data_IF_489070627826
#
_entry.id   IF_489070627826
#
_cell.length_a   1.000
_cell.length_b   1.000
_cell.length_c   1.000
_cell.angle_alpha   90.00
_cell.angle_beta   90.00
_cell.angle_gamma   90.00
#
_symmetry.space_group_name_H-M   'P 1'
#
loop_
_entity.id
_entity.type
_entity.pdbx_description
1 polymer ?
#
# COMPACT_ATOMS: atom_id res chain seq x y z
N UNK A 1 -4.10 -10.03 -15.89
CA UNK A 1 -3.41 -10.16 -14.19
C UNK A 1 -2.13 -9.60 -14.75
N UNK A 2 -1.65 -8.14 -14.52
CA UNK A 2 -0.43 -8.05 -14.46
C UNK A 2 0.62 -8.40 -13.43
N UNK A 3 1.38 -9.01 -13.82
CA UNK A 3 2.35 -9.48 -12.49
C UNK A 3 3.11 -8.12 -12.07
N UNK A 4 3.25 -7.77 -11.25
CA UNK A 4 3.97 -6.44 -10.88
C UNK A 4 5.34 -6.85 -10.68
N UNK A 5 6.40 -6.07 -11.67
CA UNK A 5 8.11 -6.94 -11.80
C UNK A 5 8.81 -4.87 -11.78
N UNK A 6 9.96 -5.32 -12.00
CA UNK A 6 10.90 -4.16 -12.12
C UNK A 6 10.73 -3.25 -12.82
N UNK A 7 9.67 -3.16 -13.78
CA UNK A 7 9.49 -2.08 -15.22
C UNK A 7 7.75 -1.81 -14.78
N UNK A 8 7.59 -1.37 -13.70
CA UNK A 8 6.14 -0.54 -13.29
C UNK A 8 5.73 1.00 -14.07
N UNK A 9 4.93 0.97 -15.18
CA UNK A 9 5.14 2.24 -16.01
C UNK A 9 4.62 3.72 -14.97
N UNK A 10 4.21 3.50 -13.80
CA UNK A 10 3.69 4.42 -12.82
C UNK A 10 5.17 4.37 -11.93
N UNK A 11 6.03 3.92 -12.27
CA UNK A 11 7.11 3.74 -10.95
C UNK A 11 8.37 5.23 -11.30
N UNK A 12 8.13 6.40 -12.24
CA UNK A 12 8.91 7.21 -12.38
C UNK A 12 9.25 8.00 -11.44
N UNK A 13 10.41 8.43 -11.32
CA UNK A 13 10.90 9.86 -10.13
C UNK A 13 9.48 11.03 -10.01
N UNK A 14 9.38 11.15 -9.13
CA UNK A 14 7.85 11.76 -8.98
C UNK A 14 8.59 13.55 -8.55
N UNK A 15 8.22 14.27 -9.78
CA UNK A 15 8.79 15.62 -9.56
C UNK A 15 7.51 16.77 -8.17
N UNK A 16 8.01 17.59 -7.66
CA UNK A 16 7.10 18.13 -6.62
C UNK A 16 6.53 17.38 -5.60
N UNK A 17 7.22 16.23 -5.17
CA UNK A 17 6.56 15.67 -4.48
C UNK A 17 6.09 15.63 -3.18
N UNK A 18 5.26 15.61 -1.95
CA UNK A 18 4.46 16.41 -0.66
C UNK A 18 4.45 15.30 -0.17
N UNK A 19 4.88 15.77 1.31
CA UNK A 19 4.53 14.49 2.11
C UNK A 19 3.18 14.27 2.96
N UNK A 20 2.80 15.69 2.94
CA UNK A 20 1.40 15.66 3.48
C UNK A 20 0.37 15.15 2.45
N UNK A 21 0.40 14.98 1.03
CA UNK A 21 -0.23 14.66 0.67
C UNK A 21 -0.41 12.68 0.40
N UNK A 22 1.18 12.43 0.47
CA UNK A 22 1.46 10.95 1.05
C UNK A 22 0.71 10.33 2.11
N UNK A 23 1.01 11.26 3.38
CA UNK A 23 0.32 11.42 4.61
C UNK A 23 -1.14 11.08 4.76
N UNK A 24 -1.95 12.02 3.85
CA UNK A 24 -3.22 12.21 3.51
C UNK A 24 -3.58 10.76 2.58
N UNK A 25 -2.98 10.09 1.84
CA UNK A 25 -2.93 8.96 0.65
C UNK A 25 -3.05 7.84 2.02
N UNK A 26 -1.96 7.72 2.98
CA UNK A 26 -1.77 6.72 3.50
C UNK A 26 -3.20 6.25 4.49
N UNK A 27 -3.56 7.42 4.90
CA UNK A 27 -4.77 7.30 5.87
C UNK A 27 -5.71 6.65 4.82
N UNK A 28 -5.98 7.43 3.89
CA UNK A 28 -7.62 6.62 3.16
C UNK A 28 -7.35 5.01 2.28
N UNK A 29 -5.76 4.86 1.93
CA UNK A 29 -5.04 3.65 1.67
C UNK A 29 -5.36 2.09 2.98
N UNK A 30 -5.07 3.11 4.26
CA UNK A 30 -5.31 1.88 5.38
C UNK A 30 -6.90 1.88 5.55
N UNK A 31 -7.42 2.81 5.66
CA UNK A 31 -8.73 2.58 5.70
C UNK A 31 -9.84 1.74 4.46
N UNK A 32 -9.15 1.49 3.63
CA UNK A 32 -9.39 0.39 1.91
C UNK A 32 -8.60 -0.78 2.66
N UNK A 33 -7.51 -0.71 2.98
CA UNK A 33 -7.32 -1.95 3.51
C UNK A 33 -8.05 -2.79 4.39
N UNK A 34 -8.36 -1.92 5.71
CA UNK A 34 -9.55 -2.53 6.34
C UNK A 34 -10.34 -2.89 6.05
N UNK A 35 -11.13 -2.14 5.08
CA UNK A 35 -12.64 -2.75 4.79
C UNK A 35 -12.39 -3.83 3.54
N UNK A 36 -11.23 -3.86 2.98
CA UNK A 36 -11.07 -5.03 1.69
C UNK A 36 -10.49 -6.14 3.22
N UNK A 37 -10.13 -5.91 4.32
CA UNK A 37 -9.75 -7.32 5.08
C UNK A 37 -10.75 -7.53 5.57
N UNK A 38 -12.11 -7.22 6.01
CA UNK A 38 -12.93 -7.77 6.71
C UNK A 38 -14.32 -8.36 5.56
N UNK A 39 -14.26 -7.90 4.08
CA UNK A 39 -14.63 -8.35 2.73
C UNK A 39 -14.10 -9.66 3.28
N UNK A 40 -12.69 -10.27 3.18
CA UNK A 40 -12.10 -11.21 3.12
C UNK A 40 -11.38 -12.39 4.15
N UNK A 41 -12.65 -11.67 5.29
CA UNK A 41 -12.86 -12.28 6.59
C UNK A 41 -14.31 -13.05 6.35
N UNK A 42 -14.96 -12.61 6.01
CA UNK A 42 -16.29 -12.91 5.49
C UNK A 42 -16.03 -14.73 4.35
N UNK A 43 -15.18 -14.48 3.61
CA UNK A 43 -15.19 -15.60 2.62
C UNK A 43 -14.48 -16.93 3.47
N UNK A 44 -15.69 -17.90 3.17
CA UNK A 44 -15.45 -19.18 4.27
C UNK A 44 -14.19 -19.61 4.25
N UNK A 45 -13.50 -19.50 3.05
CA UNK A 45 -11.60 -20.45 2.35
C UNK A 45 -10.70 -19.74 3.15
N UNK A 46 -11.35 -18.34 3.76
CA UNK A 46 -9.82 -17.90 4.58
C UNK A 46 -10.08 -17.31 6.11
N UNK A 47 -9.26 -17.00 6.97
CA UNK A 47 -9.66 -16.67 8.13
C UNK A 47 -8.17 -15.75 8.37
N UNK A 48 -8.32 -14.73 9.29
CA UNK A 48 -7.17 -14.09 9.15
C UNK A 48 -6.90 -14.42 10.75
N UNK A 49 -5.18 -14.34 10.89
CA UNK A 49 -4.57 -15.16 12.28
C UNK A 49 -3.86 -13.81 12.76
N UNK A 50 -3.63 -12.68 11.51
CA UNK A 50 -2.57 -11.55 11.94
C UNK A 50 -3.47 -10.28 11.38
N UNK A 51 -3.41 -8.92 11.64
CA UNK A 51 -4.39 -7.45 11.96
C UNK A 51 -2.77 -6.29 11.38
N UNK A 52 -3.06 -5.45 11.08
CA UNK A 52 -2.50 -4.70 11.23
C UNK A 52 -2.69 -3.60 12.84
N UNK A 53 -1.16 -3.90 13.86
CA UNK A 53 -1.53 -3.65 14.52
C UNK A 53 -1.16 -1.80 14.94
N UNK A 54 -1.37 -1.13 15.63
CA UNK A 54 -1.03 0.16 15.62
C UNK A 54 -0.69 1.43 14.82
N UNK A 55 -0.66 2.49 14.97
CA UNK A 55 0.21 3.55 13.79
C UNK A 55 1.25 3.26 12.88
N UNK A 56 1.04 3.56 11.76
CA UNK A 56 2.13 3.65 11.06
C UNK A 56 3.19 4.14 11.34
N UNK A 57 4.35 4.09 11.20
CA UNK A 57 5.63 4.62 11.54
C UNK A 57 6.58 5.30 10.06
N UNK A 58 6.79 6.53 10.55
CA UNK A 58 7.16 7.16 9.51
C UNK A 58 8.77 6.52 9.28
N UNK A 59 9.59 6.29 8.04
CA UNK A 59 11.03 5.74 7.85
C UNK A 59 11.78 6.55 7.03
N UNK A 60 12.11 7.82 7.55
CA UNK A 60 12.41 8.76 6.58
C UNK A 60 13.68 8.19 5.49
N UNK A 61 14.66 7.91 6.17
CA UNK A 61 15.69 7.07 5.74
C UNK A 61 15.35 6.02 4.48
N UNK A 62 14.48 5.52 4.08
CA UNK A 62 13.49 4.79 3.09
C UNK A 62 12.82 5.60 2.11
N UNK A 63 12.89 6.52 2.00
CA UNK A 63 12.14 7.51 0.99
C UNK A 63 13.04 7.52 0.11
N UNK A 64 12.13 7.64 -0.96
CA UNK A 64 13.13 6.93 -2.28
C UNK A 64 11.87 7.67 -3.76
N UNK A 65 12.67 8.82 -4.70
CA UNK A 65 12.24 9.50 -5.91
C UNK A 65 10.88 10.01 -6.08
N UNK A 66 10.66 11.07 -4.50
CA UNK A 66 9.21 11.51 -4.22
C UNK A 66 8.31 10.35 -4.03
N UNK A 67 8.37 8.96 -3.33
CA UNK A 67 7.87 8.80 -2.13
C UNK A 67 8.18 8.29 -1.32
N UNK A 68 7.12 8.30 -0.16
CA UNK A 68 7.54 8.85 1.29
C UNK A 68 7.37 7.06 2.04
N UNK A 69 7.91 6.78 2.91
CA UNK A 69 8.00 5.26 3.27
C UNK A 69 7.28 5.27 5.07
N UNK A 70 6.71 4.51 4.69
CA UNK A 70 5.70 3.89 6.48
C UNK A 70 5.98 2.30 7.03
N UNK A 71 6.79 2.06 7.84
CA UNK A 71 6.53 0.68 8.18
C UNK A 71 4.93 0.30 9.06
N UNK A 72 4.16 -0.64 8.56
CA UNK A 72 2.88 -1.09 9.30
C UNK A 72 3.28 -2.24 10.14
N UNK A 73 2.87 -2.34 11.57
CA UNK A 73 3.23 -3.24 12.39
C UNK A 73 2.26 -4.12 12.44
N UNK A 74 2.29 -5.58 12.38
CA UNK A 74 0.86 -6.58 12.18
C UNK A 74 1.26 -7.04 13.51
N UNK A 75 -0.10 -7.35 14.00
CA UNK A 75 0.12 -8.17 15.24
C UNK A 75 0.64 -9.61 15.53
N UNK A 76 1.35 -10.25 14.59
CA UNK A 76 1.98 -11.61 14.89
C UNK A 76 3.64 -11.40 14.61
N UNK A 77 3.97 -9.92 15.16
CA UNK A 77 4.92 -9.60 14.96
C UNK A 77 5.88 -8.78 14.00
N UNK A 78 5.21 -9.06 12.99
CA UNK A 78 5.51 -8.74 11.68
C UNK A 78 5.52 -7.44 11.21
N UNK A 79 6.24 -6.79 10.15
CA UNK A 79 6.06 -5.35 9.23
C UNK A 79 6.04 -5.18 8.11
N UNK A 80 5.12 -4.84 7.31
CA UNK A 80 4.59 -4.81 6.08
C UNK A 80 5.36 -2.43 5.70
N UNK A 81 6.19 -3.02 5.15
CA UNK A 81 6.73 -2.19 4.49
C UNK A 81 5.90 -1.06 3.36
N UNK A 82 5.41 0.00 3.10
CA UNK A 82 4.80 0.69 2.65
C UNK A 82 5.57 2.10 2.17
N UNK A 83 5.78 2.23 0.56
CA UNK A 83 6.03 3.68 0.35
C UNK A 83 4.59 4.53 -0.82
N UNK A 84 4.70 5.29 -0.32
CA UNK A 84 3.63 5.91 -0.96
C UNK A 84 3.47 7.90 -2.02
N UNK A 85 3.42 7.44 -2.55
CA UNK A 85 3.89 8.84 -3.48
C UNK A 85 3.52 10.19 -3.20
N UNK A 86 4.25 11.21 -3.35
CA UNK A 86 3.96 12.22 -2.44
C UNK A 86 2.77 13.24 -3.70
N UNK A 87 1.73 12.78 -4.19
CA UNK A 87 0.46 12.87 -5.31
C UNK A 87 -0.38 13.11 -4.38
N UNK A 88 -1.28 14.22 -5.30
CA UNK A 88 -2.57 14.50 -5.35
C UNK A 88 -3.29 12.79 -4.98
N UNK A 89 -4.19 12.35 -4.25
CA UNK A 89 -5.11 11.17 -3.98
C UNK A 89 -5.61 10.08 -5.83
N UNK A 90 -6.61 11.36 -6.30
CA UNK A 90 -7.12 10.73 -7.83
C UNK A 90 -6.05 10.57 -8.24
N UNK A 91 -5.24 11.34 -8.21
CA UNK A 91 -3.63 10.88 -9.29
C UNK A 91 -3.12 9.59 -9.72
N UNK A 92 -3.18 8.91 -7.62
CA UNK A 92 -2.56 7.33 -7.75
C UNK A 92 -3.80 6.52 -7.68
N UNK A 93 -5.24 6.78 -7.27
CA UNK A 93 -6.42 5.97 -6.74
C UNK A 93 -7.13 5.71 -8.36
N UNK A 94 -7.46 7.40 -8.75
CA UNK A 94 -8.84 7.19 -9.58
C UNK A 94 -8.38 7.24 -11.13
N UNK A 95 -7.02 7.47 -11.15
CA UNK A 95 -6.45 7.54 -12.65
C UNK A 95 -5.77 5.91 -13.00
N UNK A 96 -6.73 5.68 -14.20
CA UNK A 96 -6.65 4.45 -14.77
C UNK A 96 -5.18 3.94 -15.82
N UNK A 97 -4.59 5.33 -16.06
CA UNK A 97 -3.16 5.42 -17.09
C UNK A 97 -2.31 4.62 -16.72
N UNK A 98 -1.74 3.52 -17.38
CA UNK A 98 -0.39 3.16 -16.92
C UNK A 98 0.96 3.91 -16.47
N UNK A 99 0.63 5.02 -16.10
CA UNK A 99 1.88 5.57 -15.86
C UNK A 99 1.12 6.45 -14.51
N UNK A 100 -0.02 5.67 -13.78
CA UNK A 100 -0.60 6.40 -13.00
C UNK A 100 0.63 5.84 -11.26
N UNK A 101 1.13 6.93 -10.70
CA UNK A 101 2.23 6.87 -9.94
C UNK A 101 1.62 5.64 -9.04
N UNK A 102 2.72 4.51 -9.11
CA UNK A 102 2.03 3.42 -8.35
C UNK A 102 2.72 3.38 -6.84
N UNK A 103 2.26 2.61 -5.53
CA UNK A 103 2.34 2.39 -3.94
C UNK A 103 3.32 1.12 -4.26
N UNK A 104 4.36 1.18 -3.39
CA UNK A 104 5.41 0.22 -2.84
C UNK A 104 4.63 -0.66 -1.90
N UNK A 105 4.74 -1.84 -1.85
CA UNK A 105 4.31 -2.27 -1.10
C UNK A 105 5.44 -3.44 -0.73
N UNK A 106 6.15 -3.24 0.07
CA UNK A 106 7.50 -3.95 0.50
C UNK A 106 8.56 -3.16 -0.31
N UNK A 107 9.07 -4.25 -1.04
CA UNK A 107 9.74 -3.67 -2.29
C UNK A 107 9.21 -3.98 -3.87
N UNK A 108 8.06 -4.13 -4.08
CA UNK A 108 7.58 -4.10 -5.25
C UNK A 108 6.85 -2.93 -5.21
N UNK A 109 5.96 -2.53 -6.88
CA UNK A 109 5.20 -1.61 -7.09
C UNK A 109 3.84 -2.17 -7.47
N UNK A 110 2.90 -1.35 -6.97
CA UNK A 110 1.68 -2.06 -7.13
C UNK A 110 0.25 -0.54 -7.04
N UNK A 111 -0.37 -0.81 -8.06
CA UNK A 111 -1.57 0.06 -8.43
C UNK A 111 -2.76 -0.30 -7.39
N UNK A 112 -3.20 1.10 -7.12
CA UNK A 112 -4.20 1.22 -5.64
C UNK A 112 -4.53 0.10 -5.41
N UNK A 113 -5.56 -0.48 -6.68
CA UNK A 113 -6.54 -1.68 -5.62
C UNK A 113 -5.52 -3.06 -5.71
N UNK A 114 -4.68 -2.97 -6.21
CA UNK A 114 -3.47 -4.50 -6.08
C UNK A 114 -2.71 -4.24 -4.76
N UNK A 115 -2.06 -2.94 -4.79
CA UNK A 115 -1.77 -2.82 -2.94
C UNK A 115 -2.98 -2.84 -1.92
N UNK A 116 -3.88 -2.32 -1.91
CA UNK A 116 -5.13 -2.39 -1.10
C UNK A 116 -5.33 -4.22 -0.85
N UNK A 117 -5.64 -4.40 -2.37
CA UNK A 117 -5.67 -6.69 -2.13
C UNK A 117 -4.71 -6.82 -1.04
N UNK A 118 -3.28 -6.84 -1.81
CA UNK A 118 -1.94 -7.32 -0.99
C UNK A 118 -2.04 -7.02 -0.09
N UNK A 119 -1.85 -6.36 1.11
CA UNK A 119 -2.45 -5.56 2.34
C UNK A 119 -3.13 -5.99 2.96
N UNK A 120 -4.05 -6.50 2.40
CA UNK A 120 -5.44 -6.75 3.56
C UNK A 120 -5.50 -8.75 3.70
N UNK A 121 -4.45 -8.99 2.28
CA UNK A 121 -4.21 -10.49 2.76
C UNK A 121 -2.95 -10.84 3.53
N UNK A 122 -2.52 -9.64 4.05
CA UNK A 122 -1.40 -10.22 5.20
C UNK A 122 -1.56 -10.40 6.28
N UNK A 123 -1.42 -11.56 6.91
CA UNK A 123 -2.23 -12.46 8.14
C UNK A 123 -3.12 -12.92 7.80
N UNK A 124 -3.69 -13.40 6.42
CA UNK A 124 -4.59 -14.34 6.21
C UNK A 124 -4.11 -15.68 5.75
N UNK A 125 -5.12 -16.34 6.32
CA UNK A 125 -4.32 -17.87 5.98
C UNK A 125 -5.36 -18.75 5.16
N UNK A 126 -5.07 -19.54 4.31
CA UNK A 126 -6.35 -20.80 4.14
C UNK A 126 -6.61 -21.76 5.16
N UNK A 127 -8.20 -21.81 5.32
CA UNK A 127 -9.00 -22.93 6.26
C UNK A 127 -8.19 -23.90 5.91
#
# INVERSE_FOLDING_TARGET
MINPGANYPGALPISDAREDFAAAALKVFLAAVRERADELEQLPIRHRVARIDGEPVRTPDDDRDGWFAWSLPISDGTTVRIRIPGVDLPRMRDDLSSTAPCLYVNANPWGWDAAVGSVANEGMKLR
#
